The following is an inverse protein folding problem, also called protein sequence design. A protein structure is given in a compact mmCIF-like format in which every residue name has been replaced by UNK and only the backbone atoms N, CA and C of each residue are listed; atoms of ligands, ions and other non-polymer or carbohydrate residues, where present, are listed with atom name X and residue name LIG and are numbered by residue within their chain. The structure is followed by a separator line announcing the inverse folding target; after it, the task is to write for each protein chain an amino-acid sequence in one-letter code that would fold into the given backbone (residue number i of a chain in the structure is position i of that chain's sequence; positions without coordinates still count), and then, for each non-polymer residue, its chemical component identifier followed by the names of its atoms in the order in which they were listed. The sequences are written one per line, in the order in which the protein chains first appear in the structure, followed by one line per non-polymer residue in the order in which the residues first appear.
data_IF_233410586919
#
_entry.id   IF_233410586919
#
_cell.length_a   1.000
_cell.length_b   1.000
_cell.length_c   1.000
_cell.angle_alpha   90.00
_cell.angle_beta   90.00
_cell.angle_gamma   90.00
#
_symmetry.space_group_name_H-M   'P 1'
#
loop_
_entity.id
_entity.type
_entity.pdbx_description
1 polymer ?
#
# COMPACT_ATOMS: atom_id res chain seq x y z
N UNK A 1 10.30 -5.59 -33.34
CA UNK A 1 10.32 -4.99 -31.56
C UNK A 1 9.79 -5.78 -30.91
N UNK A 2 10.58 -6.01 -29.36
CA UNK A 2 9.30 -6.47 -28.63
C UNK A 2 9.55 -5.61 -27.28
N UNK A 3 8.66 -5.27 -27.13
CA UNK A 3 8.20 -3.98 -25.66
C UNK A 3 9.21 -4.58 -24.66
N UNK A 4 9.41 -5.99 -24.05
CA UNK A 4 10.25 -6.31 -23.20
C UNK A 4 11.77 -5.48 -23.58
N UNK A 5 12.34 -5.82 -25.03
CA UNK A 5 13.48 -5.13 -24.49
C UNK A 5 13.61 -3.44 -24.16
N UNK A 6 12.14 -2.92 -23.52
CA UNK A 6 12.50 -1.45 -23.44
C UNK A 6 12.08 -1.55 -21.78
N UNK A 7 11.09 -2.16 -21.30
CA UNK A 7 10.58 -2.21 -20.50
C UNK A 7 11.62 -2.48 -19.21
N UNK A 8 11.93 -1.65 -18.37
CA UNK A 8 12.78 -1.96 -17.10
C UNK A 8 11.95 -2.11 -15.84
N UNK A 9 11.06 -2.27 -15.59
CA UNK A 9 10.33 -2.45 -14.09
C UNK A 9 9.16 -2.02 -13.92
N UNK A 10 8.40 -1.99 -12.71
CA UNK A 10 7.60 -1.25 -12.21
C UNK A 10 8.20 0.35 -11.94
N UNK A 11 7.14 1.26 -12.45
CA UNK A 11 7.64 2.68 -12.34
C UNK A 11 6.76 2.95 -11.04
N UNK A 12 5.18 2.80 -10.71
CA UNK A 12 4.45 3.20 -9.75
C UNK A 12 3.34 2.91 -10.23
N UNK A 13 2.32 2.56 -9.02
CA UNK A 13 0.84 2.16 -9.05
C UNK A 13 0.05 3.44 -8.99
N UNK A 14 -1.06 3.80 -9.84
CA UNK A 14 -1.98 4.53 -9.49
C UNK A 14 -3.23 4.45 -8.52
N UNK A 15 -3.36 5.28 -7.40
CA UNK A 15 -4.33 5.14 -6.52
C UNK A 15 -5.11 5.98 -6.62
N UNK A 16 -6.28 6.33 -7.08
CA UNK A 16 -7.10 7.38 -6.83
C UNK A 16 -7.58 7.50 -5.54
N UNK A 17 -8.15 8.69 -5.19
CA UNK A 17 -8.62 8.98 -3.31
C UNK A 17 -9.75 10.22 -3.72
N UNK A 18 -10.79 9.87 -3.09
CA UNK A 18 -10.97 10.86 -2.90
C UNK A 18 -11.04 11.64 -1.32
N UNK A 19 -10.22 11.08 -0.54
CA UNK A 19 -9.70 12.17 0.54
C UNK A 19 -8.24 11.78 0.37
N UNK A 20 -7.33 13.06 0.02
CA UNK A 20 -6.01 12.78 0.17
C UNK A 20 -5.44 12.79 1.46
N UNK A 21 -6.17 14.12 2.38
CA UNK A 21 -5.76 13.56 3.81
C UNK A 21 -5.63 12.52 4.32
N UNK A 22 -6.60 11.87 4.50
CA UNK A 22 -6.61 10.53 5.10
C UNK A 22 -5.58 9.95 4.45
N UNK A 23 -5.54 9.26 3.12
CA UNK A 23 -4.60 8.70 1.96
C UNK A 23 -2.95 9.20 2.17
N UNK A 24 -2.49 10.25 2.53
CA UNK A 24 -1.45 10.88 2.87
C UNK A 24 -1.30 10.58 4.57
N UNK A 25 -1.89 10.35 5.34
CA UNK A 25 -2.12 10.25 6.84
C UNK A 25 -1.37 8.45 7.07
N UNK A 26 -2.21 8.05 5.81
CA UNK A 26 -2.06 6.20 6.00
C UNK A 26 -0.54 5.99 5.44
N UNK A 27 -0.37 6.47 4.62
CA UNK A 27 1.16 6.14 3.67
C UNK A 27 2.35 6.12 4.49
N UNK A 28 2.32 7.80 4.87
CA UNK A 28 3.28 7.85 5.82
C UNK A 28 3.44 7.67 7.48
N UNK A 29 2.05 7.25 7.68
CA UNK A 29 2.00 6.17 9.47
C UNK A 29 2.95 4.96 9.28
N UNK A 30 2.94 4.48 7.59
CA UNK A 30 3.62 2.97 7.54
C UNK A 30 4.89 3.55 7.33
N UNK A 31 5.19 4.63 6.75
CA UNK A 31 6.82 5.18 6.80
C UNK A 31 7.05 5.49 4.98
N UNK A 32 6.25 5.90 4.17
CA UNK A 32 6.28 6.66 3.25
C UNK A 32 6.42 7.29 3.00
N UNK A 33 6.99 8.57 2.13
CA UNK A 33 7.68 10.02 2.00
C UNK A 33 6.41 10.36 0.92
N UNK A 34 6.25 12.10 1.03
CA UNK A 34 6.04 12.49 -0.09
C UNK A 34 7.57 12.53 -1.08
N UNK A 35 7.87 11.91 -2.57
CA UNK A 35 8.77 12.39 -3.27
C UNK A 35 8.37 13.26 -3.95
N UNK A 36 7.13 13.66 -4.41
CA UNK A 36 6.73 14.45 -5.40
C UNK A 36 5.43 14.75 -5.67
N UNK A 37 4.85 16.27 -5.69
CA UNK A 37 3.60 16.53 -5.68
C UNK A 37 3.15 17.91 -6.61
N UNK A 38 1.51 17.89 -6.73
CA UNK A 38 1.17 19.07 -7.24
C UNK A 38 0.42 19.37 -5.83
N UNK A 39 0.70 20.96 -5.58
CA UNK A 39 -0.08 21.77 -4.89
C UNK A 39 -0.62 23.27 -5.14
N UNK A 40 -1.78 23.22 -5.20
CA UNK A 40 -2.16 24.62 -5.35
C UNK A 40 -3.29 24.98 -4.03
N UNK A 41 -3.26 26.22 -3.76
CA UNK A 41 -3.56 26.88 -3.13
C UNK A 41 -3.72 26.30 -1.41
N UNK A 42 -2.99 25.23 -0.93
CA UNK A 42 -2.57 24.83 0.32
C UNK A 42 -3.19 23.56 0.47
N UNK A 43 -3.88 22.77 -0.80
CA UNK A 43 -4.01 21.43 -1.39
C UNK A 43 -3.46 20.45 -1.88
N UNK A 44 -3.40 19.77 -1.44
CA UNK A 44 -2.47 18.31 -2.34
C UNK A 44 -3.37 18.11 -3.47
N UNK A 45 -3.37 17.77 -4.74
CA UNK A 45 -3.98 17.26 -5.59
C UNK A 45 -3.66 15.88 -6.28
N UNK A 46 -2.50 16.09 -6.23
CA UNK A 46 -1.47 14.70 -6.55
C UNK A 46 -0.31 14.41 -5.84
N UNK A 47 -0.01 12.96 -5.70
CA UNK A 47 0.86 13.13 -4.52
C UNK A 47 2.16 11.22 -4.88
N UNK A 48 2.83 11.45 -5.34
CA UNK A 48 4.16 10.95 -5.44
C UNK A 48 4.55 10.21 -4.27
N UNK A 49 4.16 8.46 -3.53
CA UNK A 49 4.23 8.34 -2.31
C UNK A 49 5.21 7.32 -2.52
N UNK A 50 6.45 7.35 -1.69
CA UNK A 50 8.05 6.39 -2.28
C UNK A 50 8.29 5.73 -0.32
N UNK A 51 8.74 4.60 -0.28
CA UNK A 51 8.97 3.93 0.39
C UNK A 51 9.79 2.57 -0.08
N UNK A 52 10.88 2.97 0.00
CA UNK A 52 12.24 1.69 -0.65
C UNK A 52 12.18 1.84 -2.65
N UNK A 53 11.44 1.03 -3.54
CA UNK A 53 11.29 0.64 -4.54
C UNK A 53 9.47 0.59 -4.90
N UNK A 54 8.69 0.82 -3.96
CA UNK A 54 7.72 1.36 -4.24
C UNK A 54 6.81 2.40 -3.98
N UNK A 55 6.05 2.65 -5.14
CA UNK A 55 5.68 4.29 -5.20
C UNK A 55 3.95 3.65 -5.78
N UNK A 56 3.18 4.51 -5.27
CA UNK A 56 2.00 4.68 -5.55
C UNK A 56 1.79 6.42 -6.23
N UNK A 57 1.17 6.75 -7.32
CA UNK A 57 0.83 7.65 -7.45
C UNK A 57 -0.77 8.25 -6.90
N UNK A 58 -0.91 8.48 -5.91
CA UNK A 58 -2.44 9.06 -5.75
C UNK A 58 -2.73 10.31 -6.13
N UNK A 59 -3.85 10.38 -6.51
CA UNK A 59 -4.22 12.15 -7.20
C UNK A 59 -5.94 11.61 -6.51
N UNK A 60 -6.83 12.58 -6.62
CA UNK A 60 -7.94 13.43 -6.56
C UNK A 60 -8.96 12.69 -7.24
N UNK A 61 -9.75 11.69 -6.89
CA UNK A 61 -10.67 11.14 -7.81
C UNK A 61 -12.64 10.76 -7.77
N UNK A 62 -13.26 12.17 -7.90
CA UNK A 62 -14.53 12.06 -6.47
C UNK A 62 -15.03 10.67 -7.30
N UNK A 63 -14.76 10.22 -8.32
CA UNK A 63 -15.41 8.55 -8.94
C UNK A 63 -14.42 7.63 -8.56
N UNK A 64 -13.21 7.76 -7.62
CA UNK A 64 -12.97 6.51 -7.03
C UNK A 64 -13.73 5.61 -6.16
N UNK A 65 -13.57 4.39 -6.76
CA UNK A 65 -14.47 3.46 -6.32
C UNK A 65 -14.37 3.05 -4.81
N UNK A 66 -13.47 3.18 -3.97
CA UNK A 66 -13.27 2.81 -2.52
C UNK A 66 -13.49 1.45 -2.53
N UNK A 67 -13.16 0.61 -3.25
CA UNK A 67 -13.11 -1.17 -3.03
C UNK A 67 -11.82 -1.20 -3.53
N UNK A 68 -11.60 -3.10 -4.00
CA UNK A 68 -10.27 -3.67 -4.59
C UNK A 68 -11.55 -3.91 -5.54
N UNK A 69 -10.31 -3.52 -6.90
CA UNK A 69 -10.65 -3.25 -8.14
C UNK A 69 -10.17 -5.23 -9.12
N UNK A 70 -9.77 -4.82 -10.09
CA UNK A 70 -8.90 -5.54 -10.82
C UNK A 70 -7.93 -6.21 -10.25
N UNK A 71 -7.30 -5.34 -9.68
CA UNK A 71 -5.80 -5.58 -8.78
C UNK A 71 -6.50 -6.09 -7.47
N UNK A 72 -6.27 -7.00 -6.64
CA UNK A 72 -7.05 -7.40 -5.72
C UNK A 72 -6.09 -6.72 -3.87
N UNK A 73 -4.43 -6.76 -4.43
CA UNK A 73 -4.23 -6.41 -2.94
C UNK A 73 -2.48 -5.80 -3.73
N UNK A 74 -1.81 -5.27 -2.87
CA UNK A 74 -0.47 -5.01 -3.05
C UNK A 74 0.46 -5.62 -1.63
N UNK A 75 1.33 -6.68 -1.52
CA UNK A 75 1.92 -7.13 -1.11
C UNK A 75 3.58 -6.08 -1.16
N UNK A 76 3.43 -5.62 0.51
CA UNK A 76 4.92 -5.07 0.94
C UNK A 76 5.78 -6.33 1.50
N UNK A 77 7.20 -6.06 0.58
CA UNK A 77 7.62 -8.02 1.59
C UNK A 77 8.35 -6.84 2.87
N UNK A 78 8.65 -7.16 3.94
CA UNK A 78 8.88 -7.23 5.22
C UNK A 78 9.86 -8.30 5.99
N UNK A 79 10.91 -7.97 6.39
CA UNK A 79 11.67 -8.62 6.68
C UNK A 79 11.71 -9.42 8.44
N UNK A 80 10.52 -9.36 9.15
CA UNK A 80 9.66 -9.38 10.15
C UNK A 80 8.81 -9.38 10.48
N UNK A 81 7.48 -10.10 9.94
CA UNK A 81 6.19 -9.48 10.32
C UNK A 81 5.39 -10.04 11.56
N UNK A 82 5.78 -10.47 12.25
CA UNK A 82 5.69 -10.51 13.57
C UNK A 82 5.81 -9.05 14.37
N UNK A 83 6.66 -8.64 13.67
CA UNK A 83 7.29 -7.00 14.68
C UNK A 83 6.29 -6.46 13.96
N UNK A 84 5.79 -6.61 12.69
CA UNK A 84 5.37 -5.44 11.77
C UNK A 84 3.53 -5.36 12.20
N UNK A 85 3.27 -6.85 12.71
CA UNK A 85 2.03 -7.19 13.20
C UNK A 85 1.65 -6.15 14.60
N UNK A 86 2.55 -6.65 15.43
CA UNK A 86 2.90 -6.14 16.42
C UNK A 86 2.93 -4.62 16.92
N UNK A 87 3.63 -3.44 15.85
CA UNK A 87 3.40 -2.34 15.83
C UNK A 87 2.18 -1.93 14.73
N UNK A 88 1.31 -2.53 14.09
CA UNK A 88 0.32 -2.26 13.37
C UNK A 88 -0.88 -2.84 14.49
N UNK A 89 -0.73 -3.44 15.24
CA UNK A 89 -1.91 -3.91 16.67
C UNK A 89 -1.29 -2.71 17.94
N UNK A 90 -0.61 -2.30 17.87
CA UNK A 90 -0.31 -1.42 19.09
C UNK A 90 -0.25 0.49 18.90
N UNK A 91 -0.38 0.55 17.37
CA UNK A 91 -0.85 1.92 16.81
C UNK A 91 -2.18 1.70 17.05
N UNK A 92 -3.23 0.48 16.77
CA UNK A 92 -4.56 0.37 17.02
C UNK A 92 -5.48 1.98 15.80
N UNK A 93 -4.96 2.76 15.08
CA UNK A 93 -5.59 3.45 14.06
C UNK A 93 -6.11 2.45 12.77
N UNK A 94 -5.29 1.24 12.44
CA UNK A 94 -5.53 0.35 11.01
C UNK A 94 -6.50 -0.63 11.19
N UNK A 95 -7.18 -0.84 10.27
CA UNK A 95 -8.33 -2.23 9.91
C UNK A 95 -7.40 -3.23 9.46
N UNK A 96 -7.61 -4.46 10.10
CA UNK A 96 -6.70 -5.25 10.08
C UNK A 96 -7.78 -6.16 9.14
N UNK A 97 -7.54 -6.83 7.78
CA UNK A 97 -8.48 -7.94 7.45
C UNK A 97 -8.38 -9.09 7.99
N UNK A 98 -9.41 -9.74 8.43
CA UNK A 98 -9.39 -11.40 8.85
C UNK A 98 -9.36 -11.22 10.17
N UNK A 99 -9.18 -9.99 10.77
CA UNK A 99 -8.59 -9.87 12.20
C UNK A 99 -8.50 -11.34 13.29
N UNK A 100 -9.91 -12.16 13.06
CA UNK A 100 -9.61 -13.59 13.78
C UNK A 100 -8.26 -14.86 13.83
N UNK A 101 -8.22 -14.34 12.27
CA UNK A 101 -6.88 -14.99 11.46
C UNK A 101 -5.62 -14.61 12.04
N UNK A 102 -5.17 -13.79 12.71
CA UNK A 102 -4.13 -13.23 12.59
C UNK A 102 -2.74 -13.09 11.76
N UNK A 103 -1.60 -13.80 12.33
CA UNK A 103 -0.59 -14.01 10.77
C UNK A 103 -0.88 -15.44 10.36
N UNK A 104 -1.33 -15.51 9.03
CA UNK A 104 -1.75 -16.63 8.30
C UNK A 104 0.06 -16.89 7.44
N UNK A 105 -0.60 -18.44 7.06
CA UNK A 105 0.73 -19.23 6.34
C UNK A 105 0.41 -19.88 4.95
N UNK A 106 1.11 -19.93 4.43
CA UNK A 106 0.80 -20.10 2.97
C UNK A 106 2.20 -20.84 2.36
N UNK A 107 2.10 -22.21 1.83
CA UNK A 107 3.38 -22.95 1.79
C UNK A 107 4.03 -22.45 0.13
N UNK A 108 3.69 -21.26 -0.48
CA UNK A 108 4.33 -20.18 -1.45
C UNK A 108 5.97 -20.40 -1.02
N UNK A 109 6.38 -20.71 -2.49
CA UNK A 109 8.12 -20.21 -2.39
C UNK A 109 8.47 -21.82 -1.14
N UNK A 110 9.23 -20.93 -0.28
CA UNK A 110 9.89 -21.78 1.32
C UNK A 110 8.43 -21.49 2.27
N UNK A 111 7.53 -20.78 1.78
CA UNK A 111 6.35 -20.47 2.92
C UNK A 111 6.90 -18.72 2.84
N UNK A 112 5.55 -18.42 3.57
CA UNK A 112 5.25 -17.19 3.80
C UNK A 112 4.51 -16.76 5.06
N UNK A 113 4.78 -16.08 5.58
CA UNK A 113 3.78 -15.37 6.75
C UNK A 113 3.44 -13.95 6.24
N UNK A 114 1.86 -13.88 6.81
CA UNK A 114 1.57 -12.33 6.24
C UNK A 114 0.48 -11.69 6.98
N UNK A 115 -0.31 -10.79 6.98
CA UNK A 115 -1.24 -10.33 6.79
C UNK A 115 -1.63 -8.81 6.28
N UNK A 116 -2.75 -8.11 6.50
CA UNK A 116 -3.10 -7.54 5.27
C UNK A 116 -4.11 -6.62 6.26
N UNK A 117 -4.04 -5.12 5.98
CA UNK A 117 -4.44 -3.93 6.12
C UNK A 117 -5.31 -3.50 5.52
N UNK A 118 -6.20 -2.98 5.43
CA UNK A 118 -7.41 -2.13 4.75
C UNK A 118 -6.92 -0.48 4.82
N UNK A 119 -6.96 -0.20 3.82
CA UNK A 119 -6.53 1.63 3.00
C UNK A 119 -8.14 2.08 3.49
N UNK A 120 -7.89 4.06 3.66
CA UNK A 120 -8.53 4.19 3.24
C UNK A 120 -9.24 4.47 1.95
N UNK A 121 -8.68 3.77 0.90
CA UNK A 121 -9.15 3.58 -0.14
C UNK A 121 -10.09 2.34 -0.68
N UNK A 122 -9.96 1.62 0.51
CA UNK A 122 -10.62 0.30 0.32
C UNK A 122 -9.58 -0.17 -0.48
N UNK A 123 -8.33 -0.09 -0.62
CA UNK A 123 -7.27 -0.90 -0.95
C UNK A 123 -7.01 -2.17 -0.02
N UNK A 124 -6.30 -3.00 -0.09
CA UNK A 124 -5.73 -3.82 0.69
C UNK A 124 -4.05 -4.01 0.61
N UNK A 125 -3.57 -3.64 1.54
CA UNK A 125 -2.22 -3.16 1.53
C UNK A 125 -1.74 -4.68 2.63
N UNK A 126 -1.06 -5.80 2.03
CA UNK A 126 -0.35 -6.99 2.57
C UNK A 126 1.02 -6.88 2.87
N UNK A 127 1.70 -6.96 4.64
CA UNK A 127 3.09 -7.23 4.75
C UNK A 127 3.25 -8.59 4.41
N UNK A 128 4.09 -8.94 3.92
CA UNK A 128 5.13 -10.41 3.81
C UNK A 128 6.11 -10.80 3.79
N UNK A 129 6.22 -11.97 4.73
CA UNK A 129 7.82 -12.41 4.94
C UNK A 129 7.94 -13.81 4.22
N UNK A 130 9.03 -13.55 3.38
CA UNK A 130 9.23 -15.09 2.71
C UNK A 130 10.33 -15.61 3.63
N UNK A 131 9.79 -17.07 3.99
CA UNK A 131 10.98 -17.37 4.92
C UNK A 131 11.88 -18.38 4.32
#
# INVERSE_FOLDING_TARGET
MNASEYITGMQHIGLPTRDMQATLAFYQGLGFSIDWKIEREGKIGLAFLKLGDCVFETFINPTAVGVPGAIDHIALNVTDVEKVYEAIVNDGSYTICDPEKGIQFLPFYNGVKFFTILGPNGEKVEFNQKL
#
